data_IF_941235141559
#
_entry.id   IF_941235141559
#
_cell.length_a   1.000
_cell.length_b   1.000
_cell.length_c   1.000
_cell.angle_alpha   90.00
_cell.angle_beta   90.00
_cell.angle_gamma   90.00
#
_symmetry.space_group_name_H-M   'P 1'
#
loop_
_entity.id
_entity.type
_entity.pdbx_description
1 polymer ?
#
# COMPACT_ATOMS: atom_id res chain seq x y z
N UNK A 1 -20.58 58.55 -5.75
CA UNK A 1 -19.11 58.25 -5.47
C UNK A 1 -19.30 56.31 -5.30
N UNK A 2 -18.89 56.01 -6.18
CA UNK A 2 -19.04 54.18 -6.46
C UNK A 2 -17.56 53.74 -6.18
N UNK A 3 -17.81 53.57 -4.95
CA UNK A 3 -16.39 52.58 -4.52
C UNK A 3 -16.60 50.90 -5.28
N UNK A 4 -15.67 51.14 -5.96
CA UNK A 4 -15.29 50.03 -6.63
C UNK A 4 -14.01 49.18 -5.51
N UNK A 5 -15.28 48.47 -4.91
CA UNK A 5 -14.22 47.32 -3.98
C UNK A 5 -13.64 46.36 -4.39
N UNK A 6 -12.33 46.49 -4.74
CA UNK A 6 -11.51 45.35 -5.22
C UNK A 6 -11.91 44.55 -4.92
N UNK A 7 -12.35 43.57 -4.72
CA UNK A 7 -12.69 41.96 -4.03
C UNK A 7 -11.79 41.35 -4.05
N UNK A 8 -11.23 41.48 -2.36
CA UNK A 8 -10.28 40.44 -1.78
C UNK A 8 -9.99 39.63 -2.30
N UNK A 9 -8.34 38.96 -3.19
CA UNK A 9 -8.44 37.52 -3.88
C UNK A 9 -8.74 36.58 -2.65
N UNK A 10 -10.01 35.98 -3.08
CA UNK A 10 -10.22 34.92 -2.29
C UNK A 10 -9.01 33.76 -2.37
N UNK A 11 -8.57 33.37 -0.75
CA UNK A 11 -8.61 32.04 -0.65
C UNK A 11 -8.04 30.58 -1.39
N UNK A 12 -7.24 29.96 -1.69
CA UNK A 12 -7.43 28.25 -2.30
C UNK A 12 -8.65 27.84 -1.29
N UNK A 13 -9.32 26.91 -1.70
CA UNK A 13 -10.06 25.75 -0.90
C UNK A 13 -8.97 24.79 -0.15
N UNK A 14 -9.69 24.43 1.06
CA UNK A 14 -8.70 23.09 1.64
C UNK A 14 -9.19 21.89 1.13
N UNK A 15 -9.08 20.77 1.45
CA UNK A 15 -9.26 19.07 1.08
C UNK A 15 -8.91 18.19 2.76
N UNK A 16 -9.88 18.42 3.75
CA UNK A 16 -9.49 17.56 4.62
C UNK A 16 -8.74 16.38 4.38
N UNK A 17 -9.72 15.26 4.03
CA UNK A 17 -9.30 13.95 3.52
C UNK A 17 -7.70 14.36 2.70
N UNK A 18 -7.48 15.23 2.19
CA UNK A 18 -6.37 15.05 1.58
C UNK A 18 -5.02 14.59 1.91
N UNK A 19 -4.15 13.47 1.64
CA UNK A 19 -3.07 12.74 2.29
C UNK A 19 -1.91 13.49 1.79
N UNK A 20 -0.83 14.27 2.12
CA UNK A 20 0.06 14.94 1.29
C UNK A 20 0.10 15.84 -0.13
N UNK A 21 -1.47 16.08 -0.02
CA UNK A 21 -1.98 16.88 -1.30
C UNK A 21 -2.40 15.23 -2.28
N UNK A 22 -2.19 14.07 -2.07
CA UNK A 22 -3.16 13.37 -2.61
C UNK A 22 -4.62 12.58 -2.50
N UNK A 23 -5.43 12.32 -2.78
CA UNK A 23 -6.76 11.68 -2.61
C UNK A 23 -7.05 10.16 -2.58
N UNK A 24 -6.84 9.39 -1.79
CA UNK A 24 -6.81 8.17 -1.96
C UNK A 24 -8.35 7.48 -2.27
N UNK A 25 -8.33 6.28 -2.47
CA UNK A 25 -9.73 5.47 -2.54
C UNK A 25 -10.81 5.95 -1.59
N UNK A 26 -10.18 5.64 -0.51
CA UNK A 26 -11.31 6.01 0.79
C UNK A 26 -11.99 7.56 0.70
N UNK A 27 -10.71 8.82 0.60
CA UNK A 27 -11.06 9.82 0.74
C UNK A 27 -12.12 10.38 -0.30
N UNK A 28 -12.11 9.82 -1.32
CA UNK A 28 -13.06 9.84 -2.70
C UNK A 28 -14.64 9.97 -2.48
N UNK A 29 -14.77 8.57 -1.43
CA UNK A 29 -16.03 8.36 -1.73
C UNK A 29 -16.61 9.90 -0.81
N UNK A 30 -16.09 9.94 -0.14
CA UNK A 30 -16.68 11.22 0.97
C UNK A 30 -15.66 12.54 1.05
N UNK A 31 -15.74 13.09 -0.24
CA UNK A 31 -14.51 14.00 -0.46
C UNK A 31 -15.51 15.89 -0.04
N UNK A 32 -14.91 16.21 0.83
CA UNK A 32 -15.42 17.33 1.27
C UNK A 32 -14.14 18.24 1.17
N UNK A 33 -14.72 19.92 0.91
CA UNK A 33 -14.06 20.97 0.42
C UNK A 33 -14.53 21.25 1.27
N UNK A 34 -13.71 22.32 2.29
CA UNK A 34 -13.58 23.39 2.99
C UNK A 34 -13.40 25.18 2.54
N UNK A 35 -14.18 26.06 2.58
CA UNK A 35 -14.13 26.95 2.46
C UNK A 35 -14.24 28.28 3.38
N UNK A 36 -12.47 28.62 3.40
CA UNK A 36 -12.26 29.65 4.79
C UNK A 36 -13.35 31.02 4.64
N UNK A 37 -14.20 31.33 5.65
CA UNK A 37 -14.80 32.56 5.45
C UNK A 37 -14.51 34.20 5.31
N UNK A 38 -14.55 34.15 4.21
CA UNK A 38 -14.16 35.40 3.62
C UNK A 38 -14.41 36.84 3.61
N UNK A 39 -13.65 37.96 2.95
CA UNK A 39 -13.38 39.20 3.45
C UNK A 39 -15.21 40.23 2.69
N UNK A 40 -15.92 40.53 3.09
CA UNK A 40 -17.16 40.97 3.01
C UNK A 40 -18.58 40.10 2.93
N UNK A 41 -18.29 38.46 2.89
CA UNK A 41 -19.02 37.73 3.17
C UNK A 41 -20.46 37.67 4.16
N UNK A 42 -21.53 37.75 3.07
CA UNK A 42 -22.90 38.62 3.31
C UNK A 42 -23.93 37.44 3.34
N UNK A 43 -24.89 37.38 4.11
CA UNK A 43 -26.22 36.29 3.69
C UNK A 43 -26.76 36.84 2.07
N UNK A 44 -26.96 35.66 1.86
CA UNK A 44 -27.39 35.41 0.29
C UNK A 44 -26.18 35.37 -0.64
N UNK A 45 -24.61 35.43 -0.27
CA UNK A 45 -23.82 35.10 -1.34
C UNK A 45 -24.24 33.61 -1.63
N UNK A 46 -23.72 33.25 -3.07
CA UNK A 46 -24.04 32.09 -3.31
C UNK A 46 -22.36 31.76 -3.67
N UNK A 47 -21.94 30.68 -2.94
CA UNK A 47 -20.65 29.73 -3.03
C UNK A 47 -20.85 28.77 -4.30
N UNK A 48 -19.84 28.61 -5.15
CA UNK A 48 -19.98 27.54 -6.08
C UNK A 48 -19.05 26.76 -6.14
N UNK A 49 -18.71 25.61 -5.98
CA UNK A 49 -17.47 24.51 -6.22
C UNK A 49 -17.22 24.21 -7.46
N UNK A 50 -15.91 23.91 -7.64
CA UNK A 50 -15.72 23.40 -9.53
C UNK A 50 -14.33 22.33 -9.00
N UNK A 51 -15.01 21.24 -9.70
CA UNK A 51 -13.95 20.39 -9.75
C UNK A 51 -13.53 19.81 -11.34
N UNK A 52 -12.31 20.41 -11.39
CA UNK A 52 -11.17 20.82 -12.69
C UNK A 52 -12.46 21.23 -14.12
N UNK A 53 -12.72 22.37 -13.25
CA UNK A 53 -13.66 23.63 -13.83
C UNK A 53 -15.40 22.88 -14.03
N UNK A 54 -15.74 21.67 -13.97
CA UNK A 54 -16.90 20.87 -13.67
C UNK A 54 -17.38 21.64 -12.11
N UNK A 55 -18.49 21.93 -12.48
CA UNK A 55 -19.81 22.95 -11.43
C UNK A 55 -19.73 21.30 -10.31
N UNK A 56 -19.53 21.48 -9.48
CA UNK A 56 -19.56 20.12 -8.31
C UNK A 56 -20.73 20.06 -7.07
N UNK A 57 -20.83 21.28 -6.77
CA UNK A 57 -21.91 21.61 -5.78
C UNK A 57 -21.84 23.23 -5.41
N UNK A 58 -22.99 23.32 -4.57
CA UNK A 58 -23.04 24.96 -4.41
C UNK A 58 -24.09 25.71 -2.64
N UNK A 59 -23.65 26.24 -2.46
CA UNK A 59 -24.44 26.70 -1.24
C UNK A 59 -24.42 28.50 -1.21
N UNK A 60 -25.58 28.52 -0.43
CA UNK A 60 -26.05 29.69 -0.12
C UNK A 60 -25.45 30.40 1.56
N UNK A 61 -25.13 31.30 1.30
CA UNK A 61 -24.14 31.67 3.04
C UNK A 61 -25.88 32.06 3.68
N UNK A 62 -25.97 31.69 4.90
CA UNK A 62 -27.35 32.57 6.06
C UNK A 62 -26.60 33.03 6.61
N UNK A 63 -27.46 33.82 7.13
CA UNK A 63 -27.32 34.91 7.90
C UNK A 63 -26.44 34.11 9.58
N UNK A 64 -26.40 32.95 9.94
CA UNK A 64 -25.75 32.19 11.24
C UNK A 64 -24.45 31.58 10.93
N UNK A 65 -24.43 31.71 9.14
CA UNK A 65 -23.23 30.97 8.66
C UNK A 65 -22.03 32.10 8.31
N UNK A 66 -22.56 33.79 8.51
CA UNK A 66 -21.69 34.57 8.33
C UNK A 66 -20.23 34.45 8.91
N UNK A 67 -19.49 34.35 8.54
CA UNK A 67 -18.17 34.33 9.75
C UNK A 67 -17.41 32.67 9.74
N UNK A 68 -18.71 31.83 9.13
CA UNK A 68 -17.90 30.34 9.33
C UNK A 68 -17.37 29.89 7.83
N UNK A 69 -16.61 28.60 8.17
CA UNK A 69 -16.47 27.85 7.00
C UNK A 69 -17.49 27.59 6.30
N UNK A 70 -17.74 27.22 4.91
CA UNK A 70 -18.96 26.29 4.51
C UNK A 70 -18.03 25.04 4.08
N UNK A 71 -18.35 24.32 3.94
CA UNK A 71 -18.31 22.90 3.86
C UNK A 71 -18.74 22.24 2.32
N UNK A 72 -18.31 22.12 1.19
CA UNK A 72 -19.10 22.08 0.37
C UNK A 72 -18.63 19.89 -0.36
N UNK A 73 -19.41 19.19 -0.81
CA UNK A 73 -18.73 18.25 -1.41
C UNK A 73 -18.74 17.68 -2.75
N UNK A 74 -17.80 17.02 -3.25
CA UNK A 74 -17.49 16.59 -4.83
C UNK A 74 -18.02 15.01 -4.66
N UNK A 75 -18.64 15.22 -5.91
CA UNK A 75 -19.72 14.11 -6.24
C UNK A 75 -18.45 12.81 -6.45
N UNK A 76 -18.72 11.49 -6.00
CA UNK A 76 -17.42 10.54 -6.02
C UNK A 76 -17.45 10.19 -7.58
N UNK A 77 -18.40 10.56 -8.38
CA UNK A 77 -18.23 10.04 -10.45
C UNK A 77 -17.35 11.27 -10.45
N UNK A 78 -17.01 12.22 -10.39
CA UNK A 78 -16.02 13.54 -10.27
C UNK A 78 -14.64 13.12 -9.96
N UNK A 79 -14.60 12.35 -9.08
CA UNK A 79 -12.70 11.64 -8.45
C UNK A 79 -12.33 11.17 -9.22
N UNK A 80 -11.94 11.42 -10.75
CA UNK A 80 -11.05 10.36 -11.29
C UNK A 80 -9.84 10.02 -10.87
N UNK A 81 -9.12 9.21 -11.14
CA UNK A 81 -7.54 9.07 -11.14
C UNK A 81 -7.11 10.42 -11.82
N UNK A 82 -5.69 10.90 -11.37
CA UNK A 82 -4.87 11.63 -11.92
C UNK A 82 -4.46 12.81 -11.41
N UNK A 83 -4.08 13.96 -12.15
CA UNK A 83 -4.28 15.08 -11.65
C UNK A 83 -5.58 16.30 -11.52
N UNK A 84 -5.63 17.01 -10.13
CA UNK A 84 -7.45 17.64 -10.32
C UNK A 84 -7.01 18.73 -9.59
N UNK A 85 -8.25 19.60 -10.02
CA UNK A 85 -7.96 21.35 -9.08
C UNK A 85 -9.41 21.92 -8.87
N UNK A 86 -9.06 22.19 -8.37
CA UNK A 86 -10.00 22.60 -7.14
C UNK A 86 -10.41 24.57 -7.05
N UNK A 87 -11.41 25.01 -7.50
CA UNK A 87 -11.42 26.41 -7.22
C UNK A 87 -13.18 26.69 -6.50
N UNK A 88 -13.46 27.28 -5.99
CA UNK A 88 -15.03 28.41 -5.94
C UNK A 88 -14.78 29.35 -6.41
N UNK A 89 -16.15 29.70 -6.57
CA UNK A 89 -16.74 31.29 -7.12
C UNK A 89 -17.70 31.92 -6.03
N UNK A 90 -17.89 32.97 -5.61
CA UNK A 90 -18.94 33.35 -5.01
C UNK A 90 -19.39 34.73 -5.78
N UNK A 91 -20.48 34.40 -5.85
CA UNK A 91 -21.54 35.77 -6.40
C UNK A 91 -22.52 36.39 -5.11
N UNK A 92 -21.93 37.40 -5.82
CA UNK A 92 -23.38 38.18 -4.50
C UNK A 92 -23.65 39.46 -5.56
N UNK A 93 -24.70 39.77 -4.94
CA UNK A 93 -25.73 40.70 -5.08
C UNK A 93 -24.76 41.94 -5.78
N UNK A 94 -25.65 42.41 -7.19
CA UNK A 94 -24.93 43.43 -7.82
C UNK A 94 -23.62 43.57 -8.16
N UNK A 95 -22.78 42.41 -7.39
CA UNK A 95 -21.54 42.14 -8.28
C UNK A 95 -20.98 41.15 -9.56
N UNK A 96 -19.85 41.18 -9.98
CA UNK A 96 -19.25 39.83 -11.01
C UNK A 96 -19.23 38.95 -10.14
N UNK A 97 -19.05 37.55 -10.74
CA UNK A 97 -18.40 36.50 -9.71
C UNK A 97 -17.09 36.37 -9.41
N UNK A 98 -16.30 36.63 -8.01
CA UNK A 98 -15.10 36.28 -7.43
C UNK A 98 -14.54 34.82 -7.65
N UNK A 99 -13.13 34.32 -8.10
CA UNK A 99 -13.35 33.23 -8.59
C UNK A 99 -11.83 33.14 -7.55
N UNK A 100 -11.62 32.12 -6.60
CA UNK A 100 -10.69 31.68 -5.48
C UNK A 100 -9.44 31.56 -6.52
N UNK A 101 -8.34 31.66 -5.60
CA UNK A 101 -7.33 30.90 -6.24
C UNK A 101 -7.33 29.36 -5.87
N UNK A 102 -6.62 28.10 -6.77
CA UNK A 102 -6.37 26.90 -7.41
C UNK A 102 -5.93 26.04 -5.75
N UNK A 103 -6.15 25.17 -5.60
CA UNK A 103 -6.07 24.07 -4.84
C UNK A 103 -5.69 22.98 -6.01
N UNK A 104 -4.21 22.27 -5.72
CA UNK A 104 -4.18 21.25 -6.92
C UNK A 104 -3.60 19.67 -5.67
N UNK A 105 -4.37 18.52 -6.51
CA UNK A 105 -3.56 17.73 -5.81
C UNK A 105 -3.56 16.24 -6.92
N UNK A 106 -3.75 15.16 -6.18
CA UNK A 106 -3.44 14.18 -7.39
C UNK A 106 -4.27 13.30 -6.90
N UNK A 107 -5.60 12.80 -7.50
CA UNK A 107 -6.28 11.77 -7.28
C UNK A 107 -5.79 10.28 -7.63
N UNK A 108 -5.93 8.90 -6.77
CA UNK A 108 -5.49 7.68 -7.67
C UNK A 108 -6.45 6.76 -6.53
N UNK A 109 -7.37 6.29 -6.66
CA UNK A 109 -8.37 5.25 -6.54
C UNK A 109 -7.77 3.53 -6.14
N UNK A 110 -7.10 3.40 -7.18
CA UNK A 110 -6.43 2.27 -7.59
C UNK A 110 -5.58 1.67 -6.56
N UNK A 111 -5.62 0.72 -5.88
CA UNK A 111 -4.75 -0.08 -4.62
C UNK A 111 -3.74 -0.80 -5.10
N UNK A 112 -2.49 -0.34 -4.71
CA UNK A 112 -1.47 -1.31 -4.85
C UNK A 112 -1.97 -3.07 -4.57
N UNK A 113 -1.31 -3.37 -5.60
CA UNK A 113 -2.08 -4.73 -5.37
C UNK A 113 -3.56 -5.28 -6.15
N UNK A 114 -4.24 -4.34 -6.63
CA UNK A 114 -5.86 -3.89 -6.99
C UNK A 114 -6.73 -4.17 -5.40
N UNK A 115 -7.80 -4.22 -5.52
CA UNK A 115 -8.58 -4.02 -4.33
C UNK A 115 -8.48 -4.59 -3.66
N UNK A 116 -8.55 -5.18 -2.37
CA UNK A 116 -8.13 -6.05 -1.66
C UNK A 116 -9.60 -7.12 -1.49
N UNK A 117 -8.70 -8.31 -1.84
CA UNK A 117 -9.78 -9.59 -1.30
C UNK A 117 -9.42 -10.04 -0.14
N UNK A 118 -10.34 -10.60 0.60
CA UNK A 118 -10.26 -11.29 2.33
C UNK A 118 -10.84 -12.43 1.52
N UNK A 119 -10.18 -14.03 2.16
CA UNK A 119 -10.80 -15.22 2.24
C UNK A 119 -11.32 -15.09 2.92
N UNK A 120 -12.85 -16.29 2.52
CA UNK A 120 -13.90 -16.26 3.24
C UNK A 120 -13.66 -17.02 4.66
N UNK A 121 -14.65 -16.99 5.25
CA UNK A 121 -14.67 -17.39 6.51
C UNK A 121 -13.31 -16.98 7.49
N UNK A 122 -12.45 -16.05 7.62
CA UNK A 122 -11.55 -15.45 8.42
C UNK A 122 -11.83 -14.40 8.76
N UNK A 123 -12.47 -14.25 10.19
CA UNK A 123 -12.85 -13.01 10.51
C UNK A 123 -11.84 -11.85 11.09
N UNK A 124 -10.88 -12.42 11.19
CA UNK A 124 -9.26 -12.16 11.31
C UNK A 124 -7.96 -12.01 10.33
N UNK A 125 -8.28 -12.25 9.47
CA UNK A 125 -7.32 -12.71 8.30
C UNK A 125 -7.15 -11.25 7.60
N UNK A 126 -6.48 -10.13 7.63
CA UNK A 126 -6.51 -9.09 6.77
C UNK A 126 -5.58 -9.31 5.58
N UNK A 127 -5.12 -10.65 5.21
CA UNK A 127 -4.53 -10.72 3.98
C UNK A 127 -5.45 -10.04 2.60
N UNK A 128 -4.43 -9.83 2.08
CA UNK A 128 -5.20 -9.54 0.51
C UNK A 128 -4.39 -10.71 -0.35
N UNK A 129 -5.82 -11.64 -1.07
CA UNK A 129 -5.36 -12.43 -2.05
C UNK A 129 -5.12 -12.33 -3.36
N UNK A 130 -5.27 -10.84 -3.35
CA UNK A 130 -4.24 -10.34 -5.33
C UNK A 130 -3.10 -10.35 -5.24
N UNK A 131 -2.65 -10.26 -3.56
CA UNK A 131 -1.27 -9.83 -3.61
C UNK A 131 -0.34 -11.69 -3.21
N UNK A 132 0.56 -12.05 -4.63
CA UNK A 132 1.83 -12.88 -4.42
C UNK A 132 2.00 -13.21 -3.03
N UNK A 133 2.35 -14.21 -2.40
CA UNK A 133 3.68 -14.30 -0.79
C UNK A 133 4.93 -14.20 -1.41
N UNK A 134 5.84 -13.76 -0.72
CA UNK A 134 7.02 -13.71 -0.79
C UNK A 134 7.61 -14.77 -1.67
N UNK A 135 8.72 -14.93 -2.22
CA UNK A 135 9.32 -15.72 -3.48
C UNK A 135 10.46 -15.85 -2.05
N UNK A 136 10.99 -16.91 -1.63
CA UNK A 136 12.38 -16.99 -0.97
C UNK A 136 13.13 -18.71 -1.79
N UNK A 137 14.22 -18.63 -2.11
CA UNK A 137 15.08 -20.18 -1.94
C UNK A 137 14.44 -21.07 -1.45
N UNK A 138 14.10 -21.98 -2.77
CA UNK A 138 13.98 -23.32 -2.54
C UNK A 138 14.08 -24.16 -1.25
N UNK A 139 15.63 -24.29 -1.18
CA UNK A 139 16.09 -24.50 -0.01
C UNK A 139 15.69 -23.72 1.37
N UNK A 140 15.16 -22.69 1.77
CA UNK A 140 14.45 -21.75 2.59
C UNK A 140 13.51 -22.71 2.94
N UNK A 141 12.49 -22.28 1.82
CA UNK A 141 10.96 -22.75 1.84
C UNK A 141 11.00 -24.42 2.19
N UNK A 142 11.97 -25.28 1.99
CA UNK A 142 12.18 -26.83 2.01
C UNK A 142 12.67 -27.33 4.03
N UNK A 143 13.65 -26.58 3.78
CA UNK A 143 14.17 -27.25 5.23
C UNK A 143 14.58 -25.95 6.21
N UNK A 144 13.53 -24.75 5.93
CA UNK A 144 13.73 -23.69 7.14
C UNK A 144 14.94 -23.18 7.22
N UNK A 145 15.47 -21.88 8.23
CA UNK A 145 16.60 -21.48 8.10
C UNK A 145 17.08 -21.72 9.19
N UNK A 146 18.78 -22.16 8.93
CA UNK A 146 19.93 -22.40 10.25
C UNK A 146 20.62 -21.50 10.15
N UNK A 147 21.80 -21.63 11.74
CA UNK A 147 22.15 -20.64 11.95
C UNK A 147 23.26 -20.43 11.07
N UNK A 148 23.92 -20.58 10.01
CA UNK A 148 24.73 -20.41 9.00
C UNK A 148 24.05 -19.08 7.97
N UNK A 149 22.73 -19.44 7.72
CA UNK A 149 21.71 -18.57 7.18
C UNK A 149 21.54 -17.38 7.67
N UNK A 150 21.27 -17.20 8.85
CA UNK A 150 20.83 -16.60 9.79
C UNK A 150 21.81 -15.27 9.67
N UNK A 151 23.15 -15.65 9.86
CA UNK A 151 24.36 -15.06 10.04
C UNK A 151 24.68 -14.43 8.74
N UNK A 152 24.29 -15.06 7.76
CA UNK A 152 24.48 -14.29 6.29
C UNK A 152 23.11 -13.10 5.84
N UNK A 153 22.26 -13.22 6.63
CA UNK A 153 21.26 -12.97 6.01
C UNK A 153 20.50 -13.81 4.78
N UNK A 154 19.22 -13.74 4.28
CA UNK A 154 18.23 -14.52 3.36
C UNK A 154 17.98 -13.59 2.38
N UNK A 155 17.96 -13.44 0.98
CA UNK A 155 17.77 -13.05 0.04
C UNK A 155 16.09 -13.37 -0.25
N UNK A 156 15.02 -12.59 -0.52
CA UNK A 156 13.83 -13.00 -0.99
C UNK A 156 13.53 -12.38 -2.29
N UNK A 157 12.50 -12.39 -2.43
CA UNK A 157 11.91 -11.47 -3.61
C UNK A 157 10.86 -11.61 -3.87
N UNK A 158 9.97 -10.57 -4.24
CA UNK A 158 8.59 -9.60 -3.89
C UNK A 158 8.03 -9.59 -5.19
N UNK A 159 7.56 -10.49 -6.13
CA UNK A 159 6.47 -10.46 -7.37
C UNK A 159 6.03 -8.89 -8.14
N UNK A 160 6.57 -8.76 -9.24
CA UNK A 160 5.31 -7.12 -9.48
C UNK A 160 4.05 -7.71 -8.77
N UNK A 161 3.31 -6.47 -8.82
CA UNK A 161 1.97 -6.66 -8.13
C UNK A 161 0.93 -5.45 -9.59
N UNK A 162 -0.51 -5.68 -9.29
CA UNK A 162 -1.42 -4.23 -9.64
C UNK A 162 -0.81 -3.40 -9.27
N UNK A 163 -0.84 -2.26 -10.37
CA UNK A 163 -1.16 -0.99 -9.77
C UNK A 163 0.53 -0.22 -8.93
N UNK A 164 1.11 -1.36 -9.38
CA UNK A 164 2.91 -0.77 -8.84
C UNK A 164 3.17 0.48 -9.26
N UNK A 165 3.32 1.41 -8.34
CA UNK A 165 4.07 2.62 -9.34
C UNK A 165 5.29 3.06 -8.24
N UNK A 166 5.65 4.30 -8.61
CA UNK A 166 6.66 5.06 -8.47
C UNK A 166 6.13 5.45 -7.10
N UNK A 167 6.88 5.94 -6.15
CA UNK A 167 6.62 5.99 -4.73
C UNK A 167 6.20 4.86 -3.77
N UNK A 168 5.62 3.86 -4.19
CA UNK A 168 4.90 2.81 -3.41
C UNK A 168 6.03 2.35 -2.31
N UNK A 169 6.08 2.37 -0.99
CA UNK A 169 6.41 2.06 -0.08
C UNK A 169 6.12 0.56 0.96
N UNK A 170 7.38 -0.39 0.48
CA UNK A 170 6.68 -1.80 0.90
C UNK A 170 7.18 -2.09 2.30
N UNK A 171 6.60 -2.42 3.07
CA UNK A 171 6.76 -3.24 4.69
C UNK A 171 7.33 -4.62 4.81
N UNK A 172 7.92 -5.15 5.08
CA UNK A 172 7.99 -6.21 5.20
C UNK A 172 8.01 -6.87 6.56
N UNK A 173 7.45 -7.74 6.92
CA UNK A 173 7.19 -8.45 8.39
C UNK A 173 7.48 -9.73 8.00
N UNK A 174 8.72 -9.96 8.90
CA UNK A 174 9.59 -10.90 9.86
C UNK A 174 9.13 -11.54 11.26
N UNK A 175 8.12 -12.43 10.93
CA UNK A 175 7.42 -12.57 12.36
C UNK A 175 7.03 -11.46 13.06
N UNK A 176 7.16 -10.70 14.00
CA UNK A 176 7.06 -9.62 14.52
C UNK A 176 8.09 -8.68 14.06
N UNK A 177 8.92 -8.63 13.77
CA UNK A 177 9.82 -7.55 13.18
C UNK A 177 9.43 -6.95 11.88
N UNK A 178 9.64 -5.84 11.79
CA UNK A 178 9.21 -4.75 10.65
C UNK A 178 10.36 -4.36 9.89
N UNK A 179 10.42 -4.54 8.54
CA UNK A 179 11.67 -3.83 7.42
C UNK A 179 10.93 -2.93 6.30
N UNK A 180 11.10 -1.84 6.91
CA UNK A 180 11.04 -0.92 5.86
C UNK A 180 11.68 -1.06 4.48
N UNK A 181 11.23 -1.07 3.06
CA UNK A 181 12.36 -1.31 2.26
C UNK A 181 12.28 0.32 1.40
N UNK A 182 13.31 0.32 0.65
CA UNK A 182 13.44 1.40 0.11
C UNK A 182 12.11 1.64 -1.04
N UNK A 183 11.63 2.84 -1.33
CA UNK A 183 10.63 3.34 -2.20
C UNK A 183 10.94 2.80 -3.59
N UNK A 184 9.51 2.13 -4.27
CA UNK A 184 9.81 1.69 -5.85
C UNK A 184 10.35 3.07 -6.75
N UNK A 185 10.48 3.15 -7.29
CA UNK A 185 11.98 3.90 -8.47
C UNK A 185 11.08 4.05 -9.56
N UNK A 186 11.23 5.03 -10.39
CA UNK A 186 10.46 4.55 -11.74
C UNK A 186 10.71 3.74 -12.50
N UNK A 187 12.11 3.61 -12.92
CA UNK A 187 12.58 2.30 -13.27
C UNK A 187 12.34 0.42 -12.98
N UNK A 188 11.74 0.70 -11.76
CA UNK A 188 11.78 -0.66 -10.57
C UNK A 188 10.06 -0.88 -11.32
N UNK A 189 9.36 -0.22 -11.72
CA UNK A 189 7.93 -0.06 -11.84
C UNK A 189 7.71 -1.20 -12.92
N UNK A 190 7.11 -2.46 -12.01
CA UNK A 190 6.49 -3.96 -13.15
C UNK A 190 7.90 -4.36 -12.73
N UNK A 191 9.15 -4.64 -12.30
CA UNK A 191 10.24 -5.35 -11.55
C UNK A 191 9.84 -6.25 -10.38
N UNK A 192 10.79 -7.54 -10.21
CA UNK A 192 10.32 -8.50 -9.01
C UNK A 192 11.58 -7.33 -8.10
N UNK A 193 11.55 -7.30 -6.60
CA UNK A 193 11.87 -6.01 -5.54
C UNK A 193 12.73 -7.43 -5.36
N UNK A 194 13.49 -7.27 -5.05
CA UNK A 194 14.84 -8.34 -4.62
C UNK A 194 15.43 -7.41 -2.74
N UNK A 195 14.90 -8.21 -2.38
CA UNK A 195 15.16 -7.70 -0.27
C UNK A 195 16.40 -8.78 -0.03
N UNK A 196 17.48 -8.31 0.87
CA UNK A 196 17.98 -8.88 1.72
C UNK A 196 17.56 -8.48 2.70
N UNK A 197 17.47 -9.95 3.63
CA UNK A 197 16.84 -9.37 4.99
C UNK A 197 18.11 -9.63 5.97
N UNK A 198 18.35 -8.56 6.54
CA UNK A 198 20.03 -8.62 7.50
C UNK A 198 20.05 -10.20 8.60
N UNK A 199 21.04 -9.95 9.06
CA UNK A 199 21.01 -11.13 10.52
C UNK A 199 20.50 -10.27 11.50
N UNK A 200 20.69 -9.10 11.19
CA UNK A 200 19.83 -8.69 12.72
C UNK A 200 18.46 -8.37 12.91
N UNK A 201 18.02 -8.50 11.59
CA UNK A 201 16.09 -8.91 11.34
C UNK A 201 15.91 -10.08 12.34
N UNK A 202 16.63 -10.88 11.41
CA UNK A 202 16.27 -12.41 11.94
C UNK A 202 16.70 -13.29 13.20
N UNK A 203 17.75 -12.39 13.48
CA UNK A 203 17.92 -12.81 15.31
C UNK A 203 17.24 -11.97 15.91
N UNK A 204 16.48 -10.97 16.16
CA UNK A 204 15.76 -10.24 16.59
C UNK A 204 14.52 -10.91 16.60
N UNK A 205 14.16 -11.65 15.68
CA UNK A 205 12.62 -12.38 15.45
C UNK A 205 13.04 -13.60 16.07
N UNK A 206 14.02 -14.14 16.55
CA UNK A 206 14.61 -15.31 17.07
C UNK A 206 14.06 -16.53 16.38
N UNK A 207 14.48 -17.54 17.41
CA UNK A 207 14.20 -18.97 16.89
C UNK A 207 12.74 -19.48 17.07
N UNK A 208 11.99 -19.42 15.87
CA UNK A 208 10.49 -19.77 15.34
C UNK A 208 10.04 -21.15 14.70
N UNK A 209 9.66 -22.17 14.67
CA UNK A 209 8.99 -23.20 14.44
C UNK A 209 8.33 -22.87 13.06
N UNK A 210 7.56 -21.30 13.07
CA UNK A 210 6.13 -21.19 12.27
C UNK A 210 6.56 -19.74 12.40
N UNK A 211 7.78 -19.15 11.88
CA UNK A 211 7.50 -17.66 11.79
C UNK A 211 7.01 -17.30 10.03
N UNK A 212 6.11 -16.77 10.53
CA UNK A 212 5.63 -15.99 9.43
C UNK A 212 6.10 -14.60 8.53
N UNK A 213 6.37 -14.91 7.00
CA UNK A 213 6.84 -13.62 6.44
C UNK A 213 6.32 -13.04 5.39
N UNK A 214 5.64 -11.98 5.43
CA UNK A 214 4.86 -11.18 4.62
C UNK A 214 5.27 -10.08 4.32
N UNK A 215 4.45 -8.83 3.61
CA UNK A 215 4.29 -7.50 3.27
C UNK A 215 3.13 -6.90 2.73
N UNK A 216 3.22 -5.20 2.93
CA UNK A 216 2.63 -4.70 2.61
C UNK A 216 2.80 -3.43 1.80
N UNK A 217 1.95 -2.76 1.02
CA UNK A 217 2.41 -1.46 0.54
C UNK A 217 1.53 -0.68 0.51
N UNK A 218 2.03 0.60 0.83
CA UNK A 218 1.45 1.83 1.05
C UNK A 218 1.38 2.66 0.19
N UNK A 219 0.54 3.21 -0.98
CA UNK A 219 1.18 4.11 -2.16
C UNK A 219 1.72 5.94 -1.56
N UNK A 220 1.87 6.01 -2.39
CA UNK A 220 1.95 7.74 -2.02
C UNK A 220 0.84 8.97 -1.75
N UNK A 221 -0.56 7.87 -1.95
CA UNK A 221 -1.40 9.00 -1.60
C UNK A 221 -2.13 8.56 -0.46
N UNK A 222 -2.07 7.16 -0.07
CA UNK A 222 -1.89 6.49 1.38
C UNK A 222 -2.84 4.91 1.15
N UNK A 223 -2.96 4.62 -0.25
CA UNK A 223 -4.16 3.52 -0.53
C UNK A 223 -3.28 2.22 0.30
N UNK A 224 -3.49 1.37 1.10
CA UNK A 224 -2.72 -0.10 1.86
C UNK A 224 -3.58 -0.76 0.80
N UNK A 225 -2.60 -2.01 0.36
CA UNK A 225 -2.74 -2.71 -0.24
C UNK A 225 -3.34 -4.06 1.18
N UNK A 226 -3.37 -3.48 2.25
CA UNK A 226 -3.36 -4.62 3.79
C UNK A 226 -2.19 -6.29 3.18
N UNK A 227 -1.84 -6.93 3.98
CA UNK A 227 -0.73 -7.82 4.08
C UNK A 227 -0.89 -8.91 2.85
N UNK A 228 -0.12 -9.32 2.25
CA UNK A 228 0.33 -10.27 1.59
C UNK A 228 -0.10 -11.56 2.42
N UNK A 229 -0.24 -12.93 1.37
CA UNK A 229 -0.69 -13.95 2.10
C UNK A 229 0.96 -14.17 2.44
N UNK A 230 0.72 -14.94 3.96
CA UNK A 230 2.15 -15.50 4.51
C UNK A 230 2.69 -16.15 4.09
N UNK A 231 4.12 -16.36 4.34
CA UNK A 231 4.83 -17.13 3.46
C UNK A 231 5.69 -18.02 5.58
N UNK A 232 4.76 -18.87 6.00
CA UNK A 232 5.90 -19.81 6.71
C UNK A 232 7.04 -20.44 6.73
N UNK A 233 8.01 -20.16 7.89
CA UNK A 233 8.96 -20.87 7.70
C UNK A 233 9.58 -21.37 9.13
N UNK A 234 10.36 -22.62 8.86
CA UNK A 234 11.08 -22.75 10.48
C UNK A 234 12.42 -22.04 10.63
N UNK A 235 13.18 -21.33 11.77
CA UNK A 235 13.89 -20.61 12.00
C UNK A 235 14.37 -21.75 13.30
N UNK A 236 15.74 -22.16 13.26
CA UNK A 236 16.25 -22.74 13.59
C UNK A 236 18.03 -22.08 13.45
N UNK A 237 18.57 -21.56 15.04
CA UNK A 237 19.81 -20.91 14.62
C UNK A 237 20.57 -21.84 15.35
N UNK A 238 19.99 -22.59 16.38
CA UNK A 238 20.86 -23.28 17.44
C UNK A 238 21.00 -24.82 16.79
N UNK A 239 20.34 -25.21 15.65
CA UNK A 239 20.95 -26.70 15.28
C UNK A 239 21.25 -26.87 14.25
N UNK A 240 22.71 -27.32 14.20
CA UNK A 240 23.17 -27.67 12.90
C UNK A 240 22.96 -28.59 12.47
N UNK A 241 21.96 -28.14 11.04
CA UNK A 241 21.37 -29.07 10.21
C UNK A 241 22.41 -30.40 9.94
N UNK A 242 22.42 -31.29 10.50
CA UNK A 242 23.30 -32.67 10.21
C UNK A 242 22.79 -32.83 8.30
N UNK A 243 23.44 -32.92 7.17
CA UNK A 243 23.22 -33.02 5.90
C UNK A 243 22.50 -34.11 5.70
N UNK A 244 21.95 -34.49 4.72
CA UNK A 244 20.68 -35.90 5.13
C UNK A 244 21.77 -36.66 4.66
N UNK A 245 21.53 -38.36 5.69
CA UNK A 245 22.49 -38.90 5.04
C UNK A 245 22.35 -39.84 3.66
N UNK A 246 23.88 -39.81 2.78
CA UNK A 246 23.68 -40.17 1.30
C UNK A 246 23.15 -41.45 1.87
N UNK A 247 22.02 -42.03 0.82
CA UNK A 247 21.29 -42.95 1.02
C UNK A 247 22.53 -44.18 0.42
N UNK A 248 22.45 -44.74 2.00
CA UNK A 248 23.08 -46.34 1.74
C UNK A 248 22.65 -46.84 0.56
N UNK A 249 24.06 -47.37 -0.55
CA UNK A 249 23.63 -47.96 -2.06
C UNK A 249 23.61 -49.18 -1.53
N UNK A 250 22.45 -49.72 -1.62
CA UNK A 250 21.86 -51.15 -1.52
C UNK A 250 23.04 -52.16 -2.29
N UNK A 251 23.65 -52.77 -0.80
CA UNK A 251 24.76 -53.51 -1.04
C UNK A 251 24.34 -54.52 -1.97
N UNK A 252 24.84 -54.94 -3.36
CA UNK A 252 24.18 -55.75 -4.50
C UNK A 252 24.49 -57.29 -3.75
N UNK A 253 23.45 -57.64 -3.84
CA UNK A 253 23.09 -59.17 -3.34
C UNK A 253 23.97 -60.41 -4.74
N UNK A 254 25.08 -60.74 -4.25
CA UNK A 254 25.54 -61.95 -5.45
C UNK A 254 24.87 -63.11 -4.62
N UNK A 255 24.48 -63.57 -5.56
CA UNK A 255 23.49 -64.78 -5.72
C UNK A 255 25.02 -65.66 -5.40
N UNK A 256 24.89 -66.75 -4.49
CA UNK A 256 25.78 -67.78 -3.95
C UNK A 256 25.75 -69.20 -4.94
N UNK A 257 26.47 -69.67 -6.48
CA UNK A 257 26.61 -70.33 -7.10
C UNK A 257 26.72 -71.42 -6.44
N UNK A 258 25.95 -72.74 -7.08
CA UNK A 258 25.68 -74.11 -6.75
C UNK A 258 26.95 -74.77 -6.16
N UNK A 259 26.87 -75.76 -5.16
CA UNK A 259 28.16 -76.36 -5.08
C UNK A 259 28.12 -77.96 -5.81
N UNK A 260 29.23 -77.83 -6.12
CA UNK A 260 29.66 -79.19 -7.30
C UNK A 260 29.40 -80.29 -6.26
N UNK A 261 28.80 -82.10 -6.95
CA UNK A 261 28.72 -82.83 -6.28
C UNK A 261 30.07 -83.22 -6.14
N UNK A 262 29.78 -84.25 -4.44
CA UNK A 262 30.66 -85.07 -4.33
C UNK A 262 30.57 -86.61 -5.01
N UNK A 263 31.61 -86.86 -5.71
CA UNK A 263 31.98 -88.01 -5.77
C UNK A 263 32.54 -89.42 -4.88
N UNK A 264 31.55 -90.45 -5.23
CA UNK A 264 32.25 -91.45 -3.98
C UNK A 264 33.27 -92.47 -4.22
N UNK A 265 33.61 -92.71 -2.95
CA UNK A 265 34.94 -93.67 -3.15
C UNK A 265 34.80 -94.20 -1.63
#
# INVERSE_FOLDING_TARGET
MTRTATLAMLTAPTLPQAHRHGINALAATQLQVDIAPYPGMEEGDLIELFWNDCFADSRRVTACKIGTATHLRVPESFVLDGPAQVHYQVMQIGHGPARSALTRVQVKTNYPGGQPVFPPNHENNDENQNLAPVDLPETIRRYGVNGRQVLRGIPLSIEPYLNMASGDAITLRWGDVRLDLPKIEAQDVGLAVHVWVPSTVIIEAGDDSRLDVTYCILDRVGNNSRWAPARTLNISACSPQTPPRPARAASAYQPRQPGSPCEPG
#
